data_IF_368948362671
#
_entry.id   IF_368948362671
#
_cell.length_a   1.000
_cell.length_b   1.000
_cell.length_c   1.000
_cell.angle_alpha   90.00
_cell.angle_beta   90.00
_cell.angle_gamma   90.00
#
_symmetry.space_group_name_H-M   'P 1'
#
loop_
_entity.id
_entity.type
_entity.pdbx_description
1 polymer ?
#
# COMPACT_ATOMS: atom_id res chain seq x y z
N UNK A 1 -10.78 37.83 -6.97
CA UNK A 1 -11.55 36.95 -8.37
C UNK A 1 -9.77 36.03 -7.96
N UNK A 2 -10.24 34.62 -7.69
CA UNK A 2 -8.86 33.73 -8.04
C UNK A 2 -8.08 33.89 -8.86
N UNK A 3 -6.58 33.83 -9.19
CA UNK A 3 -5.82 33.92 -10.14
C UNK A 3 -6.04 32.73 -11.09
N UNK A 4 -6.49 32.88 -12.02
CA UNK A 4 -6.23 31.47 -13.55
C UNK A 4 -5.05 31.04 -13.25
N UNK A 5 -4.87 30.25 -13.37
CA UNK A 5 -3.32 29.08 -13.22
C UNK A 5 -3.20 28.96 -14.75
N UNK A 6 -1.72 28.58 -15.00
CA UNK A 6 -1.81 28.40 -16.39
C UNK A 6 -1.79 26.62 -16.79
N UNK A 7 -1.85 26.53 -17.89
CA UNK A 7 -1.80 24.93 -18.28
C UNK A 7 -0.78 23.74 -17.64
N UNK A 8 0.28 24.44 -17.43
CA UNK A 8 0.99 23.48 -16.77
C UNK A 8 0.89 23.32 -15.39
N UNK A 9 -0.22 24.16 -14.45
CA UNK A 9 -0.44 23.68 -13.14
C UNK A 9 -1.68 22.25 -13.28
N UNK A 10 -2.54 22.83 -14.67
CA UNK A 10 -3.56 21.78 -14.45
C UNK A 10 -3.03 20.34 -14.70
N UNK A 11 -2.53 20.55 -15.65
CA UNK A 11 -1.20 19.25 -16.15
C UNK A 11 -0.43 18.57 -15.18
N UNK A 12 -0.24 19.80 -14.23
CA UNK A 12 0.32 18.75 -12.72
C UNK A 12 -0.54 18.21 -12.11
N UNK A 13 -1.99 18.38 -12.16
CA UNK A 13 -2.52 17.85 -11.00
C UNK A 13 -3.19 16.52 -11.99
N UNK A 14 -3.62 17.09 -12.90
CA UNK A 14 -3.27 15.50 -13.81
C UNK A 14 -2.84 14.33 -13.97
N UNK A 15 -1.47 14.74 -14.45
CA UNK A 15 -0.19 13.84 -13.41
C UNK A 15 -0.52 13.43 -12.55
N UNK A 16 -0.49 14.25 -11.18
CA UNK A 16 0.11 13.38 -9.92
C UNK A 16 -1.26 12.29 -9.18
N UNK A 17 -2.78 12.86 -10.28
CA UNK A 17 -4.11 12.20 -10.19
C UNK A 17 -3.28 10.47 -10.72
N UNK A 18 -2.18 10.77 -11.17
CA UNK A 18 -2.03 8.92 -11.71
C UNK A 18 -0.06 8.92 -11.48
N UNK A 19 0.28 8.02 -9.98
CA UNK A 19 1.51 8.12 -9.93
C UNK A 19 2.40 7.31 -10.44
N UNK A 20 1.78 5.89 -10.94
CA UNK A 20 2.24 4.99 -11.87
C UNK A 20 2.48 5.67 -13.29
N UNK A 21 1.94 6.36 -13.82
CA UNK A 21 2.10 7.48 -15.16
C UNK A 21 4.07 8.05 -14.94
N UNK A 22 3.92 8.65 -13.24
CA UNK A 22 5.32 9.42 -12.99
C UNK A 22 6.64 8.17 -12.74
N UNK A 23 6.68 6.88 -12.13
CA UNK A 23 7.27 5.79 -12.59
C UNK A 23 8.09 5.74 -13.85
N UNK A 24 6.68 5.37 -14.95
CA UNK A 24 6.93 5.26 -16.17
C UNK A 24 7.93 6.52 -17.31
N UNK A 25 7.41 7.86 -16.73
CA UNK A 25 7.93 8.56 -17.26
C UNK A 25 9.64 9.20 -16.66
N UNK A 26 9.53 8.57 -15.38
CA UNK A 26 11.34 8.46 -14.92
C UNK A 26 11.49 7.08 -15.67
N UNK A 27 11.85 6.27 -16.08
CA UNK A 27 12.39 5.54 -16.78
C UNK A 27 12.55 5.60 -18.07
N UNK A 28 11.72 6.97 -18.72
CA UNK A 28 11.80 6.97 -20.04
C UNK A 28 10.70 6.41 -21.23
N UNK A 29 10.06 5.28 -20.74
CA UNK A 29 9.34 4.72 -21.70
C UNK A 29 8.08 5.37 -22.02
N UNK A 30 7.56 6.58 -21.88
CA UNK A 30 6.16 6.98 -22.04
C UNK A 30 6.22 8.01 -23.09
N UNK A 31 5.01 7.92 -24.30
CA UNK A 31 5.00 8.34 -25.50
C UNK A 31 4.11 10.20 -25.03
N UNK A 32 5.12 10.94 -24.52
CA UNK A 32 4.44 12.06 -24.21
C UNK A 32 3.28 12.68 -25.16
N UNK A 33 3.32 12.06 -26.22
CA UNK A 33 1.82 12.98 -26.96
C UNK A 33 0.89 12.08 -26.86
N UNK A 34 0.82 10.66 -26.52
CA UNK A 34 -0.45 9.80 -26.05
C UNK A 34 -0.63 10.17 -24.94
N UNK A 35 0.31 10.85 -24.16
CA UNK A 35 0.25 10.93 -22.78
C UNK A 35 -0.85 12.46 -22.50
N UNK A 36 -0.09 13.37 -23.34
CA UNK A 36 -0.80 14.53 -23.72
C UNK A 36 -2.20 14.29 -24.16
N UNK A 37 -2.71 13.28 -25.35
CA UNK A 37 -4.82 12.81 -25.39
C UNK A 37 -5.16 12.19 -24.24
N UNK A 38 -4.45 11.65 -23.72
CA UNK A 38 -4.79 10.79 -22.51
C UNK A 38 -5.59 11.60 -21.20
N UNK A 39 -4.61 12.67 -20.82
CA UNK A 39 -4.91 13.37 -19.68
C UNK A 39 -5.72 15.04 -20.56
N UNK A 40 -5.85 15.20 -21.53
CA UNK A 40 -6.58 16.42 -22.58
C UNK A 40 -7.75 16.67 -21.71
N UNK A 41 -9.09 15.45 -21.50
CA UNK A 41 -10.08 15.61 -20.71
C UNK A 41 -10.01 16.25 -19.54
N UNK A 42 -9.34 15.53 -18.76
CA UNK A 42 -9.12 15.81 -17.24
C UNK A 42 -8.30 17.12 -17.04
N UNK A 43 -7.65 17.81 -17.68
CA UNK A 43 -6.81 19.00 -17.53
C UNK A 43 -7.76 19.93 -18.33
N UNK A 44 -8.87 20.01 -18.80
CA UNK A 44 -10.47 20.86 -19.02
C UNK A 44 -11.10 20.89 -17.97
N UNK A 45 -11.58 19.85 -18.00
CA UNK A 45 -12.52 19.42 -16.40
C UNK A 45 -12.12 20.29 -15.13
N UNK A 46 -11.08 20.10 -14.67
CA UNK A 46 -9.56 20.46 -13.86
C UNK A 46 -9.73 21.97 -13.98
N UNK A 47 -9.57 22.68 -15.03
CA UNK A 47 -9.60 23.99 -15.38
C UNK A 47 -10.87 24.84 -15.25
N UNK A 48 -11.72 24.15 -16.13
CA UNK A 48 -13.07 24.54 -16.15
C UNK A 48 -13.03 25.38 -17.92
N UNK A 49 -11.99 25.22 -18.47
CA UNK A 49 -11.98 25.46 -19.91
C UNK A 49 -11.13 24.84 -20.84
N UNK A 50 -11.13 25.00 -22.12
CA UNK A 50 -10.29 24.33 -22.86
C UNK A 50 -8.97 24.66 -23.38
N UNK A 51 -8.27 24.08 -23.51
CA UNK A 51 -6.60 24.22 -23.90
C UNK A 51 -6.63 23.40 -25.33
N UNK A 52 -5.68 23.93 -26.17
CA UNK A 52 -5.02 23.24 -27.13
C UNK A 52 -4.31 22.01 -27.19
N UNK A 53 -4.47 21.45 -28.18
CA UNK A 53 -3.23 20.19 -27.91
C UNK A 53 -2.15 20.14 -27.58
N UNK A 54 -1.54 21.35 -28.50
CA UNK A 54 0.02 21.56 -28.73
C UNK A 54 0.30 22.08 -27.16
N UNK A 55 -0.44 23.28 -26.75
CA UNK A 55 -0.75 24.00 -25.48
C UNK A 55 -0.44 22.69 -24.46
N UNK A 56 -1.08 21.53 -24.10
CA UNK A 56 -0.85 20.41 -23.87
C UNK A 56 -0.14 19.74 -23.67
N UNK A 57 0.81 19.29 -24.63
CA UNK A 57 1.93 18.58 -24.98
C UNK A 57 2.97 19.53 -24.48
N UNK A 58 3.20 20.39 -24.49
CA UNK A 58 4.24 21.42 -24.21
C UNK A 58 3.93 21.64 -22.77
N UNK A 59 3.04 21.87 -22.05
CA UNK A 59 2.97 22.04 -20.69
C UNK A 59 3.24 20.17 -20.04
N UNK A 60 2.46 18.97 -20.75
CA UNK A 60 2.94 17.32 -20.18
C UNK A 60 4.48 17.35 -20.19
N UNK A 61 5.25 17.54 -21.32
CA UNK A 61 6.89 17.74 -21.71
C UNK A 61 7.47 18.54 -20.31
N UNK A 62 7.31 19.97 -20.06
CA UNK A 62 7.83 20.52 -18.89
C UNK A 62 7.52 20.25 -17.70
N UNK A 63 6.51 19.75 -17.36
CA UNK A 63 5.64 19.51 -15.86
C UNK A 63 6.74 18.02 -15.84
N UNK A 64 6.58 16.75 -16.33
CA UNK A 64 7.37 15.69 -16.46
C UNK A 64 8.93 15.94 -16.25
N UNK A 65 9.74 16.96 -17.15
CA UNK A 65 10.60 17.17 -16.54
C UNK A 65 11.14 17.44 -15.27
N UNK A 66 10.27 18.68 -14.63
CA UNK A 66 10.36 19.36 -13.58
C UNK A 66 9.98 18.09 -12.34
N UNK A 67 9.27 16.93 -12.69
CA UNK A 67 8.73 15.87 -12.05
C UNK A 67 10.12 15.42 -11.46
N UNK A 68 10.79 14.50 -12.63
CA UNK A 68 11.73 13.16 -13.12
C UNK A 68 12.92 14.25 -11.70
N UNK A 69 13.09 15.14 -11.56
CA UNK A 69 14.06 15.76 -10.54
C UNK A 69 13.83 14.96 -9.03
N UNK A 70 12.29 15.29 -8.73
CA UNK A 70 11.72 14.72 -7.59
C UNK A 70 11.20 13.63 -7.15
N UNK A 71 11.51 12.49 -8.08
CA UNK A 71 11.08 11.21 -7.84
C UNK A 71 12.58 10.39 -7.47
N UNK A 72 12.40 9.68 -6.18
CA UNK A 72 13.95 9.45 -5.72
C UNK A 72 14.25 8.29 -6.68
N UNK A 73 15.12 7.99 -7.15
CA UNK A 73 16.61 6.87 -7.90
C UNK A 73 15.78 5.57 -7.81
N UNK A 74 15.66 4.79 -8.42
CA UNK A 74 14.93 3.29 -8.63
C UNK A 74 16.17 2.44 -7.60
N UNK A 75 17.30 3.15 -8.07
CA UNK A 75 18.37 2.32 -7.19
C UNK A 75 18.15 2.22 -5.37
N UNK A 76 17.83 3.23 -4.80
CA UNK A 76 17.66 3.35 -3.62
C UNK A 76 16.44 2.22 -3.43
N UNK A 77 15.60 2.13 -4.04
CA UNK A 77 14.59 0.86 -3.42
C UNK A 77 14.64 -0.66 -4.06
N UNK A 78 16.14 -0.12 -4.79
CA UNK A 78 16.57 -2.22 -5.05
C UNK A 78 17.35 -2.38 -4.11
N UNK A 79 18.21 -1.52 -3.47
CA UNK A 79 18.65 -1.96 -2.08
C UNK A 79 18.71 -1.63 -0.90
N UNK A 80 16.94 -1.09 -0.72
CA UNK A 80 16.10 -1.59 0.13
C UNK A 80 15.55 -2.99 0.47
N UNK A 81 15.38 -3.61 -1.19
CA UNK A 81 14.80 -4.48 -0.96
C UNK A 81 15.48 -5.92 -1.78
N UNK A 82 16.86 -5.46 -1.89
CA UNK A 82 17.82 -6.41 -2.18
C UNK A 82 18.35 -7.14 -0.52
N UNK A 83 18.09 -6.26 0.41
CA UNK A 83 18.51 -6.56 1.52
C UNK A 83 17.40 -6.58 2.59
N UNK A 84 16.03 -7.26 2.28
CA UNK A 84 15.51 -7.67 2.67
C UNK A 84 14.83 -8.60 2.68
N UNK A 85 13.98 -9.53 4.26
CA UNK A 85 13.71 -10.94 4.03
C UNK A 85 12.29 -11.02 4.17
N UNK A 86 12.11 -11.93 3.69
CA UNK A 86 10.01 -12.80 3.73
C UNK A 86 9.64 -13.91 4.72
N UNK A 87 8.84 -13.30 5.24
CA UNK A 87 8.45 -14.65 6.53
C UNK A 87 7.12 -14.65 5.95
N UNK A 88 6.74 -16.15 5.96
CA UNK A 88 5.11 -16.25 6.04
C UNK A 88 4.46 -16.60 7.10
N UNK A 89 3.14 -16.14 7.57
CA UNK A 89 2.38 -16.85 8.45
C UNK A 89 1.46 -17.07 8.35
N UNK A 90 0.52 -18.13 8.38
CA UNK A 90 -0.84 -18.93 7.91
C UNK A 90 -2.01 -18.89 9.11
N UNK A 91 -2.99 -19.53 8.60
CA UNK A 91 -3.94 -19.86 9.18
C UNK A 91 -4.45 -18.53 10.72
N UNK A 92 -4.27 -17.44 9.96
CA UNK A 92 -4.85 -15.97 10.71
C UNK A 92 -6.11 -15.44 10.13
N UNK A 93 -6.87 -15.04 11.11
CA UNK A 93 -7.95 -13.89 11.21
C UNK A 93 -7.90 -12.36 11.48
N UNK A 94 -8.31 -12.06 10.58
CA UNK A 94 -8.36 -10.39 11.01
C UNK A 94 -10.00 -10.41 11.79
N UNK A 95 -10.02 -9.59 12.73
CA UNK A 95 -11.30 -9.04 13.78
C UNK A 95 -11.18 -7.57 13.87
N UNK A 96 -12.51 -7.44 13.26
CA UNK A 96 -12.50 -5.68 13.80
C UNK A 96 -13.82 -5.49 15.06
N UNK A 97 -13.65 -4.76 15.48
CA UNK A 97 -14.50 -4.54 16.61
C UNK A 97 -14.74 -2.82 17.04
N UNK A 98 -15.85 -2.40 17.82
CA UNK A 98 -15.56 -1.18 18.50
C UNK A 98 -14.43 -0.95 19.18
N UNK A 99 -14.31 0.43 19.49
CA UNK A 99 -13.40 0.77 20.89
C UNK A 99 -13.64 0.45 21.94
N UNK A 100 -14.92 0.41 22.62
CA UNK A 100 -15.66 -0.02 23.58
C UNK A 100 -15.59 -1.29 23.89
N UNK A 101 -15.91 -2.32 22.83
CA UNK A 101 -15.86 -3.38 23.03
C UNK A 101 -14.31 -4.11 23.53
N UNK A 102 -13.70 -3.57 22.95
CA UNK A 102 -12.10 -3.69 23.04
C UNK A 102 -11.85 -3.85 24.49
N UNK A 103 -11.86 -2.29 25.13
CA UNK A 103 -11.60 -2.16 25.81
C UNK A 103 -12.13 -2.60 27.23
N UNK A 104 -13.69 -3.02 26.93
CA UNK A 104 -14.55 -3.57 28.60
C UNK A 104 -14.37 -5.09 28.38
N UNK A 105 -14.18 -5.76 27.24
CA UNK A 105 -13.69 -7.27 27.01
C UNK A 105 -12.69 -7.39 26.65
N UNK A 106 -11.97 -7.38 25.53
CA UNK A 106 -10.70 -8.11 24.83
C UNK A 106 -9.28 -7.32 25.54
N UNK A 107 -9.15 -6.62 26.31
CA UNK A 107 -7.84 -5.89 27.04
C UNK A 107 -7.66 -7.03 28.22
N UNK A 108 -8.84 -7.00 28.76
CA UNK A 108 -8.84 -8.25 29.75
C UNK A 108 -8.43 -9.79 29.25
N UNK A 109 -8.25 -10.23 28.39
CA UNK A 109 -8.08 -11.39 27.82
C UNK A 109 -6.17 -11.00 27.31
N UNK A 110 -5.92 -9.77 26.93
CA UNK A 110 -4.86 -9.99 26.83
C UNK A 110 -3.54 -9.59 28.54
N UNK A 111 -4.43 -8.99 29.48
CA UNK A 111 -3.48 -9.22 30.55
C UNK A 111 -3.83 -10.41 31.18
N UNK A 112 -4.47 -10.55 31.04
CA UNK A 112 -4.86 -12.20 31.82
C UNK A 112 -3.46 -13.65 30.96
N UNK A 113 -3.21 -13.58 29.68
CA UNK A 113 -2.20 -13.96 29.28
C UNK A 113 -2.99 -15.26 28.46
N UNK A 114 -4.26 -14.70 28.43
CA UNK A 114 -5.05 -15.83 27.37
C UNK A 114 -4.55 -15.75 25.55
N UNK A 115 -3.49 -15.07 25.59
CA UNK A 115 -3.09 -15.09 24.15
C UNK A 115 -1.55 -15.00 23.94
N UNK A 116 -1.00 -15.47 24.74
CA UNK A 116 0.64 -15.86 25.23
C UNK A 116 0.93 -16.50 24.72
N UNK A 117 0.28 -17.59 23.74
CA UNK A 117 0.84 -18.39 23.09
C UNK A 117 0.52 -18.31 21.24
N UNK A 118 -0.25 -16.82 21.07
CA UNK A 118 -0.49 -16.63 19.61
C UNK A 118 0.86 -16.36 18.63
N UNK A 119 1.21 -16.79 17.44
CA UNK A 119 2.51 -16.39 17.13
C UNK A 119 2.66 -15.66 16.76
N UNK A 120 0.96 -15.04 16.21
CA UNK A 120 1.06 -13.30 15.61
C UNK A 120 -0.28 -12.55 16.34
N UNK A 121 0.40 -11.69 17.17
CA UNK A 121 -1.20 -9.99 17.31
C UNK A 121 -0.12 -9.27 17.06
N UNK A 122 -0.99 -9.10 16.59
CA UNK A 122 -1.08 -7.29 15.85
C UNK A 122 -2.46 -6.48 16.20
N UNK A 123 -2.29 -5.61 17.05
CA UNK A 123 -3.75 -4.85 17.42
C UNK A 123 -3.50 -3.23 17.08
N UNK A 124 -4.38 -3.14 15.91
CA UNK A 124 -4.00 -1.75 15.16
C UNK A 124 -5.48 -0.69 15.24
N UNK A 125 -5.63 0.31 16.44
CA UNK A 125 -6.51 1.41 16.82
C UNK A 125 -6.80 2.19 15.83
N UNK A 126 -7.48 1.86 14.66
CA UNK A 126 -8.08 2.79 13.60
C UNK A 126 -9.44 3.95 14.22
N UNK A 127 -9.92 5.07 13.65
CA UNK A 127 -10.92 5.67 14.13
C UNK A 127 -12.17 5.43 14.28
N UNK A 128 -12.21 4.05 13.66
CA UNK A 128 -14.00 3.61 13.75
C UNK A 128 -13.85 2.31 13.87
N UNK A 129 -12.65 1.70 14.44
CA UNK A 129 -12.42 0.48 15.39
C UNK A 129 -10.97 -0.14 15.59
N UNK A 130 -10.94 -1.25 16.54
CA UNK A 130 -10.12 -1.77 16.86
C UNK A 130 -9.93 -2.53 15.78
N UNK A 131 -8.55 -3.53 14.95
CA UNK A 131 -8.47 -4.56 14.01
C UNK A 131 -7.58 -5.51 14.83
N UNK A 132 -7.62 -6.50 14.89
CA UNK A 132 -6.56 -7.47 15.53
C UNK A 132 -6.72 -8.91 14.65
N UNK A 133 -5.06 -8.49 14.27
CA UNK A 133 -4.74 -9.80 13.84
C UNK A 133 -4.22 -10.90 14.32
N UNK A 134 -4.70 -12.27 14.37
CA UNK A 134 -4.05 -13.21 15.20
C UNK A 134 -4.22 -14.48 14.81
N UNK A 135 -3.48 -15.62 15.22
CA UNK A 135 -3.89 -16.96 14.90
C UNK A 135 -5.17 -17.39 15.19
N UNK A 136 -6.47 -18.17 13.81
CA UNK A 136 -7.43 -18.40 13.64
C UNK A 136 -8.36 -18.96 15.27
N UNK A 137 -7.21 -19.61 15.96
CA UNK A 137 -7.85 -20.42 16.88
C UNK A 137 -8.08 -19.24 17.91
N UNK A 138 -6.84 -18.28 18.32
CA UNK A 138 -6.97 -17.33 19.21
C UNK A 138 -7.78 -16.51 18.69
N UNK A 139 -8.47 -16.04 17.46
CA UNK A 139 -9.64 -15.27 17.35
C UNK A 139 -11.03 -15.65 17.46
N UNK A 140 -10.96 -17.16 16.93
CA UNK A 140 -12.29 -18.09 17.93
C UNK A 140 -12.18 -17.74 19.37
N UNK A 141 -11.42 -17.36 20.16
CA UNK A 141 -11.35 -17.29 21.60
C UNK A 141 -12.11 -16.20 22.26
N UNK A 142 -11.37 -14.93 21.16
CA UNK A 142 -12.04 -13.77 21.64
C UNK A 142 -13.55 -13.57 21.01
N UNK A 143 -13.84 -14.12 19.70
CA UNK A 143 -15.02 -14.12 19.00
C UNK A 143 -16.19 -14.37 20.26
N UNK A 144 -16.02 -15.71 21.11
CA UNK A 144 -16.58 -16.53 21.92
C UNK A 144 -17.26 -15.65 23.19
N UNK A 145 -16.62 -14.82 23.54
CA UNK A 145 -16.87 -14.10 24.22
C UNK A 145 -17.43 -12.60 24.18
N UNK A 146 -17.86 -12.24 22.33
CA UNK A 146 -18.79 -11.08 22.14
C UNK A 146 -19.82 -11.58 21.52
N UNK A 147 -20.99 -10.56 21.60
CA UNK A 147 -22.05 -10.58 20.68
C UNK A 147 -21.82 -10.30 19.27
N UNK A 148 -23.11 -10.99 18.68
CA UNK A 148 -22.81 -10.49 16.96
C UNK A 148 -22.95 -8.90 16.95
N UNK A 149 -23.19 -8.31 17.56
CA UNK A 149 -23.52 -6.27 17.50
C UNK A 149 -21.96 -5.95 17.46
N UNK A 150 -21.30 -6.80 18.38
CA UNK A 150 -20.10 -6.52 18.96
C UNK A 150 -18.64 -6.74 17.97
N UNK A 151 -19.28 -7.23 16.62
CA UNK A 151 -18.47 -7.89 16.04
C UNK A 151 -18.68 -6.87 14.73
N UNK A 152 -17.40 -6.11 14.18
CA UNK A 152 -17.69 -5.47 12.83
C UNK A 152 -17.49 -6.17 11.73
N UNK A 153 -16.78 -6.89 11.70
CA UNK A 153 -15.90 -7.57 10.56
C UNK A 153 -15.10 -8.71 11.23
N UNK A 154 -15.25 -10.47 10.63
CA UNK A 154 -14.67 -11.56 11.04
C UNK A 154 -13.73 -11.84 10.00
N UNK A 155 -12.97 -11.88 9.50
CA UNK A 155 -12.39 -12.70 8.36
C UNK A 155 -11.02 -14.00 8.52
N UNK A 156 -11.58 -14.84 8.28
CA UNK A 156 -10.80 -16.37 8.34
C UNK A 156 -9.96 -16.63 7.38
N UNK A 157 -9.30 -17.42 7.20
CA UNK A 157 -8.59 -17.91 6.01
C UNK A 157 -8.05 -16.74 5.63
N UNK A 158 -7.03 -15.61 6.32
CA UNK A 158 -5.93 -15.01 6.11
C UNK A 158 -4.80 -15.89 6.67
N UNK A 159 -3.64 -14.94 5.50
CA UNK A 159 -2.28 -15.28 5.80
C UNK A 159 -1.35 -14.11 5.99
N UNK A 160 -0.03 -13.56 6.41
CA UNK A 160 0.40 -12.70 6.39
C UNK A 160 1.97 -13.01 5.65
N UNK A 161 1.97 -12.05 4.85
CA UNK A 161 3.69 -12.17 3.98
C UNK A 161 4.33 -10.59 4.68
N UNK A 162 5.71 -10.90 5.75
CA UNK A 162 6.10 -9.84 6.42
C UNK A 162 7.50 -10.06 5.81
N UNK A 163 7.25 -8.56 5.16
CA UNK A 163 8.87 -7.97 4.60
C UNK A 163 9.73 -7.25 5.69
N UNK A 164 11.16 -7.82 6.08
CA UNK A 164 11.94 -7.16 6.72
C UNK A 164 12.35 -6.54 6.41
N UNK A 165 12.75 -5.21 6.13
CA UNK A 165 13.87 -4.24 5.47
C UNK A 165 14.91 -4.24 6.34
N UNK A 166 16.67 -3.46 5.80
CA UNK A 166 17.12 -2.72 6.48
C UNK A 166 16.39 -1.66 6.87
N UNK A 167 17.67 -0.71 7.98
CA UNK A 167 17.04 0.14 8.91
C UNK A 167 16.20 1.61 7.99
N UNK A 168 17.32 1.52 6.45
CA UNK A 168 16.47 2.62 5.69
C UNK A 168 15.50 2.41 4.50
N UNK A 169 14.86 1.42 5.02
CA UNK A 169 13.80 0.94 4.90
C UNK A 169 12.39 1.87 5.89
N UNK A 170 12.73 2.37 6.95
CA UNK A 170 12.17 3.55 7.43
C UNK A 170 11.84 4.89 6.70
N UNK A 171 13.15 5.09 6.12
CA UNK A 171 13.33 6.31 5.04
C UNK A 171 13.35 6.49 4.17
N UNK A 172 13.40 5.51 3.15
CA UNK A 172 12.96 5.14 1.33
C UNK A 172 11.77 5.47 1.23
N UNK A 173 11.35 6.57 0.44
CA UNK A 173 10.07 6.40 -0.31
C UNK A 173 10.00 5.59 -1.36
N UNK A 174 8.65 4.89 -1.04
CA UNK A 174 7.84 4.66 -2.04
C UNK A 174 8.02 2.52 -2.27
N UNK A 175 8.23 2.07 -0.88
CA UNK A 175 8.84 0.68 -0.54
C UNK A 175 7.42 0.35 -0.76
N UNK A 176 6.44 0.76 0.18
CA UNK A 176 5.47 0.38 0.34
C UNK A 176 4.81 0.26 -0.85
N UNK A 177 4.75 1.17 -1.68
CA UNK A 177 3.83 1.40 -2.72
C UNK A 177 4.28 0.37 -4.02
N UNK A 178 5.65 0.31 -3.99
CA UNK A 178 6.16 -1.01 -4.77
C UNK A 178 5.64 -2.24 -4.77
N UNK A 179 5.74 -2.43 -3.15
CA UNK A 179 5.49 -3.96 -2.37
C UNK A 179 3.94 -4.02 -3.06
N UNK A 180 2.85 -3.17 -2.78
CA UNK A 180 1.16 -3.13 -2.48
C UNK A 180 1.51 -2.75 -3.99
N UNK A 181 1.83 -2.24 -4.82
CA UNK A 181 1.88 -2.19 -6.48
C UNK A 181 1.81 -3.14 -6.97
N UNK A 182 3.05 -4.03 -6.71
CA UNK A 182 3.61 -5.79 -7.53
C UNK A 182 2.47 -6.66 -7.09
N UNK A 183 2.13 -6.63 -6.40
CA UNK A 183 0.14 -7.86 -5.74
C UNK A 183 -0.44 -7.58 -6.33
N UNK A 184 -0.64 -6.06 -6.34
CA UNK A 184 -2.44 -5.58 -6.35
C UNK A 184 -2.49 -5.90 -8.30
N UNK A 185 -1.01 -5.48 -8.83
CA UNK A 185 -1.14 -5.96 -10.60
C UNK A 185 -1.12 -7.55 -10.83
N UNK A 186 -1.34 -8.53 -9.89
CA UNK A 186 -1.43 -9.40 -10.35
C UNK A 186 -3.05 -10.05 -9.24
N UNK A 187 -3.87 -8.97 -9.25
CA UNK A 187 -5.14 -9.14 -8.84
C UNK A 187 -5.52 -9.91 -7.55
N UNK A 188 -4.60 -9.86 -6.78
CA UNK A 188 -4.70 -9.97 -5.38
C UNK A 188 -4.91 -8.76 -5.04
N UNK A 189 -5.43 -9.48 -3.75
CA UNK A 189 -6.46 -8.48 -2.89
C UNK A 189 -5.52 -7.66 -1.66
N UNK A 190 -4.96 -6.87 -0.80
CA UNK A 190 -4.75 -6.76 0.41
C UNK A 190 -6.08 -6.82 1.46
N UNK A 191 -5.91 -7.35 2.36
CA UNK A 191 -6.76 -7.14 3.34
C UNK A 191 -6.78 -6.21 4.40
N UNK A 192 -5.04 -6.38 4.88
CA UNK A 192 -4.87 -5.34 5.63
C UNK A 192 -3.06 -4.84 5.26
N UNK A 193 -2.64 -3.69 5.73
CA UNK A 193 -1.19 -3.57 5.38
C UNK A 193 -0.86 -2.73 6.29
N UNK A 194 -0.02 -3.00 7.27
CA UNK A 194 0.60 -2.85 8.84
C UNK A 194 2.20 -2.22 8.58
N UNK A 195 2.43 -1.24 8.84
CA UNK A 195 3.91 -0.98 8.78
C UNK A 195 4.18 -0.78 10.36
N UNK A 196 5.43 -1.52 10.87
CA UNK A 196 5.74 -1.63 12.39
C UNK A 196 7.33 -1.56 12.40
N UNK A 197 7.83 -0.71 12.96
CA UNK A 197 9.60 -0.65 12.80
C UNK A 197 9.90 -0.61 11.35
N UNK A 198 10.68 -1.72 10.88
CA UNK A 198 11.18 -2.43 9.80
C UNK A 198 10.33 -3.27 8.94
N UNK A 199 9.22 -3.42 9.56
CA UNK A 199 8.19 -4.62 8.85
C UNK A 199 7.55 -4.24 8.16
N UNK A 200 6.79 -4.63 6.97
CA UNK A 200 5.84 -4.35 6.19
C UNK A 200 5.45 -5.85 6.30
N UNK A 201 3.67 -5.86 7.01
CA UNK A 201 2.88 -7.16 6.92
C UNK A 201 1.90 -7.07 5.94
N UNK A 202 1.84 -7.39 5.36
CA UNK A 202 0.81 -8.09 4.58
C UNK A 202 0.01 -9.27 4.18
N UNK A 203 -1.71 -8.53 5.02
CA UNK A 203 -2.44 -9.45 4.69
C UNK A 203 -3.22 -9.49 3.67
N UNK A 204 -3.07 -11.01 3.76
CA UNK A 204 -3.94 -12.08 2.49
C UNK A 204 -4.84 -12.66 2.68
N UNK A 205 -5.73 -13.19 1.45
CA UNK A 205 -6.83 -14.56 1.87
C UNK A 205 -5.52 -15.23 1.46
N UNK A 206 -6.00 -16.85 2.18
CA UNK A 206 -5.07 -17.86 2.46
C UNK A 206 -4.61 -18.19 1.01
N UNK A 207 -6.06 -18.28 0.07
CA UNK A 207 -5.80 -18.73 -1.25
C UNK A 207 -5.00 -17.56 -2.58
N UNK A 208 -4.95 -16.82 -1.85
CA UNK A 208 -3.59 -15.94 -2.76
C UNK A 208 -2.39 -15.81 -2.26
N UNK A 209 -1.91 -16.31 -0.95
CA UNK A 209 -0.85 -16.32 -0.36
C UNK A 209 0.81 -16.89 -1.19
N UNK A 210 0.26 -17.62 -2.28
CA UNK A 210 1.19 -18.40 -2.85
C UNK A 210 1.44 -17.45 -3.66
N UNK A 211 0.87 -16.98 -4.33
CA UNK A 211 0.54 -15.76 -5.34
C UNK A 211 1.77 -14.53 -5.42
N UNK A 212 1.31 -13.88 -3.91
CA UNK A 212 1.69 -13.06 -3.07
C UNK A 212 2.85 -12.89 -2.89
N UNK A 213 3.39 -14.44 -2.23
CA UNK A 213 4.84 -14.51 -2.18
C UNK A 213 5.74 -14.44 -2.98
N UNK A 214 5.19 -15.63 -3.94
CA UNK A 214 6.12 -15.58 -5.05
C UNK A 214 6.32 -14.18 -5.59
N UNK A 215 5.74 -13.80 -5.98
CA UNK A 215 5.55 -12.06 -6.86
C UNK A 215 6.51 -11.13 -5.84
N UNK A 216 6.61 -11.26 -3.92
CA UNK A 216 7.45 -10.57 -3.67
C UNK A 216 8.72 -11.64 -3.86
N UNK A 217 9.01 -12.61 -3.72
CA UNK A 217 10.05 -13.33 -3.42
C UNK A 217 10.55 -12.86 -5.00
N UNK A 218 10.44 -13.11 -6.27
CA UNK A 218 10.60 -12.54 -7.39
C UNK A 218 11.36 -10.89 -7.66
N UNK A 219 10.40 -10.03 -6.76
CA UNK A 219 10.61 -8.75 -6.58
C UNK A 219 11.88 -8.15 -6.02
N UNK A 220 12.48 -9.25 -4.98
CA UNK A 220 13.62 -9.26 -4.08
C UNK A 220 14.40 -9.82 -5.06
N UNK A 221 15.00 -11.29 -5.35
CA UNK A 221 15.42 -11.41 -6.78
C UNK A 221 15.93 -10.72 -8.02
N UNK A 222 14.70 -9.78 -8.47
CA UNK A 222 15.22 -8.73 -9.41
C UNK A 222 15.93 -7.70 -8.56
N UNK A 223 15.26 -7.50 -7.37
CA UNK A 223 16.27 -5.83 -7.08
C UNK A 223 17.56 -6.59 -6.73
N UNK A 224 17.95 -7.80 -6.09
CA UNK A 224 19.34 -7.79 -6.12
C UNK A 224 20.67 -7.81 -7.62
N UNK A 225 19.79 -8.32 -8.26
CA UNK A 225 20.28 -7.90 -9.93
C UNK A 225 20.44 -6.10 -10.60
N UNK A 226 20.11 -5.26 -9.91
CA UNK A 226 20.01 -3.81 -10.15
C UNK A 226 21.35 -3.10 -9.40
N UNK A 227 21.72 -4.39 -8.50
CA UNK A 227 23.03 -3.56 -7.67
C UNK A 227 24.44 -3.61 -7.93
#
# INVERSE_FOLDING_TARGET
MSRREGVSYYVRLALLSRPYVLIALQQGIINYSALAKLIHGDVEKIAGRSFTKTSIKMAVLRVAKSMLETIPPTIRLSRVLSSSSLRVYHDLSVLSVPDSTFHTKIEKMFASGSLSKTSVLHVIKGETAVTIITDTEAAERIVSILTKEEILRHLRNQAAIVLTGPPEILTTPGIVSLVSMSIAVRGVNLTEIVSCHRDIILIVEGSDLSMAYDTLRTLLEWAKTQL
#
